data_IF_017403810953
#
_entry.id   IF_017403810953
#
_cell.length_a   1.000
_cell.length_b   1.000
_cell.length_c   1.000
_cell.angle_alpha   90.00
_cell.angle_beta   90.00
_cell.angle_gamma   90.00
#
_symmetry.space_group_name_H-M   'P 1'
#
loop_
_entity.id
_entity.type
_entity.pdbx_description
1 polymer ?
#
# COMPACT_ATOMS: atom_id res chain seq x y z
N UNK A 1 29.86 -11.24 3.14
CA UNK A 1 28.85 -11.08 4.51
C UNK A 1 28.73 -9.56 4.46
N UNK A 2 27.49 -9.00 4.74
CA UNK A 2 27.14 -8.20 5.03
C UNK A 2 28.23 -7.49 6.45
N UNK A 3 28.19 -5.94 7.06
CA UNK A 3 29.27 -5.76 8.04
C UNK A 3 27.84 -6.43 9.38
N UNK A 4 27.88 -6.91 9.99
CA UNK A 4 27.13 -6.59 11.08
C UNK A 4 27.24 -5.43 12.17
N UNK A 5 27.88 -4.81 11.73
CA UNK A 5 27.85 -3.35 12.50
C UNK A 5 26.79 -2.28 12.36
N UNK A 6 26.61 -2.87 10.65
CA UNK A 6 25.64 -1.65 10.15
C UNK A 6 24.17 -1.32 10.64
N UNK A 7 24.31 -0.93 11.78
CA UNK A 7 22.82 -0.27 12.06
C UNK A 7 22.04 0.30 11.01
N UNK A 8 21.55 0.24 9.84
CA UNK A 8 21.09 1.00 9.30
C UNK A 8 19.40 1.71 10.47
N UNK A 9 20.14 3.27 10.17
CA UNK A 9 19.38 4.32 11.02
C UNK A 9 18.42 4.36 9.77
N UNK A 10 17.12 4.54 10.11
CA UNK A 10 15.98 4.93 8.89
C UNK A 10 16.02 6.43 10.04
N UNK A 11 16.37 7.58 9.51
CA UNK A 11 15.80 8.88 9.84
C UNK A 11 14.30 9.43 9.54
N UNK A 12 13.45 8.08 8.90
CA UNK A 12 12.26 8.43 8.91
C UNK A 12 11.38 8.67 10.00
N UNK A 13 10.22 10.07 9.51
CA UNK A 13 9.51 10.08 10.96
C UNK A 13 8.15 8.42 10.73
N UNK A 14 8.00 8.28 11.99
CA UNK A 14 7.07 7.16 12.03
C UNK A 14 6.02 7.78 12.91
N UNK A 15 4.82 7.10 12.04
CA UNK A 15 3.22 7.83 12.52
C UNK A 15 2.75 6.05 13.15
N UNK A 16 1.97 5.89 13.90
CA UNK A 16 1.19 4.87 14.23
C UNK A 16 -0.67 5.25 13.81
N UNK A 17 -1.05 4.84 13.34
CA UNK A 17 -2.89 4.91 13.32
C UNK A 17 -3.91 3.91 13.02
N UNK A 18 -4.67 3.88 13.59
CA UNK A 18 -5.53 2.76 13.18
C UNK A 18 -6.87 2.48 12.22
N UNK A 19 -6.27 4.11 11.50
CA UNK A 19 -7.03 4.17 10.12
C UNK A 19 -6.33 3.00 9.29
N UNK A 20 -5.49 2.75 9.29
CA UNK A 20 -4.57 1.24 8.74
C UNK A 20 -4.33 -0.24 9.33
N UNK A 21 -5.23 -0.03 10.10
CA UNK A 21 -5.59 -1.81 11.36
C UNK A 21 -5.71 -3.00 10.18
N UNK A 22 -5.69 -4.15 10.48
CA UNK A 22 -6.67 -4.87 9.35
C UNK A 22 -8.18 -4.85 10.13
N UNK A 23 -8.17 -5.19 8.77
CA UNK A 23 -9.91 -5.31 8.85
C UNK A 23 -10.27 -6.40 10.70
N UNK A 24 -11.46 -5.73 11.06
CA UNK A 24 -11.96 -6.24 12.23
C UNK A 24 -12.69 -7.46 11.90
N UNK A 25 -12.68 -8.37 11.83
CA UNK A 25 -13.26 -9.86 12.01
C UNK A 25 -14.58 -10.24 12.84
N UNK A 26 -14.55 -9.49 13.81
CA UNK A 26 -15.57 -10.08 14.49
C UNK A 26 -16.05 -11.19 14.50
N UNK A 27 -17.00 -12.04 14.51
CA UNK A 27 -17.23 -13.41 14.68
C UNK A 27 -16.40 -14.18 14.12
N UNK A 28 -15.81 -13.72 13.32
CA UNK A 28 -15.17 -14.32 12.02
C UNK A 28 -13.55 -14.40 12.42
N UNK A 29 -12.96 -13.61 13.25
CA UNK A 29 -11.72 -14.23 14.85
C UNK A 29 -11.43 -15.19 14.66
N UNK A 30 -10.10 -15.64 14.04
CA UNK A 30 -9.46 -16.73 13.76
C UNK A 30 -10.27 -17.96 13.29
N UNK A 31 -11.53 -17.70 12.29
CA UNK A 31 -12.31 -18.44 11.40
C UNK A 31 -11.38 -18.84 10.37
N UNK A 32 -11.38 -19.84 9.78
CA UNK A 32 -11.04 -20.18 8.00
C UNK A 32 -11.91 -19.82 7.36
N UNK A 33 -11.60 -19.37 6.24
CA UNK A 33 -12.92 -18.38 5.21
C UNK A 33 -13.53 -20.22 4.74
N UNK A 34 -13.01 -21.36 4.97
CA UNK A 34 -13.84 -22.47 4.60
C UNK A 34 -14.59 -22.67 5.62
N UNK A 35 -14.27 -22.59 6.95
CA UNK A 35 -15.17 -22.84 8.04
C UNK A 35 -16.20 -22.17 7.75
N UNK A 36 -16.26 -20.65 7.92
CA UNK A 36 -17.15 -19.25 7.65
C UNK A 36 -18.25 -19.59 6.37
N UNK A 37 -17.55 -20.60 5.40
CA UNK A 37 -18.85 -20.94 4.18
C UNK A 37 -19.70 -21.83 4.48
N UNK A 38 -19.14 -23.15 5.24
CA UNK A 38 -20.00 -24.29 5.69
C UNK A 38 -20.78 -23.46 6.73
N UNK A 39 -20.56 -23.25 8.02
CA UNK A 39 -21.50 -22.51 8.84
C UNK A 39 -22.79 -21.69 8.27
N UNK A 40 -22.18 -20.84 7.36
CA UNK A 40 -23.42 -20.01 6.72
C UNK A 40 -23.84 -20.84 5.52
N UNK A 41 -23.84 -22.42 5.32
CA UNK A 41 -24.69 -22.98 4.31
C UNK A 41 -25.25 -24.01 5.06
N UNK A 42 -25.00 -24.25 6.48
CA UNK A 42 -25.82 -24.95 7.26
C UNK A 42 -26.84 -24.23 7.70
N UNK A 43 -26.82 -22.69 7.63
CA UNK A 43 -28.06 -21.73 8.44
C UNK A 43 -28.48 -21.15 7.57
N UNK A 44 -28.70 -21.65 6.32
CA UNK A 44 -29.09 -21.58 4.82
C UNK A 44 -28.63 -19.94 4.11
N UNK A 45 -27.61 -19.40 4.73
CA UNK A 45 -27.27 -17.76 4.07
C UNK A 45 -26.81 -17.84 2.81
N UNK A 46 -26.64 -17.00 2.06
CA UNK A 46 -26.22 -16.68 0.90
C UNK A 46 -24.64 -16.85 0.85
N UNK A 47 -24.03 -17.08 -0.10
CA UNK A 47 -22.49 -17.18 0.02
C UNK A 47 -21.65 -15.62 0.13
N UNK A 48 -20.80 -15.67 1.11
CA UNK A 48 -20.68 -14.88 1.62
C UNK A 48 -18.95 -14.25 1.20
N UNK A 49 -18.92 -12.92 1.13
CA UNK A 49 -17.81 -12.10 0.54
C UNK A 49 -17.80 -11.05 1.82
N UNK A 50 -16.54 -11.13 2.23
CA UNK A 50 -16.07 -10.09 3.28
C UNK A 50 -15.67 -8.73 2.34
N UNK A 51 -15.83 -8.43 1.19
CA UNK A 51 -15.63 -7.32 0.63
C UNK A 51 -16.85 -6.72 0.38
N UNK A 52 -18.21 -7.60 0.13
CA UNK A 52 -19.38 -6.44 0.13
C UNK A 52 -20.13 -7.19 0.65
N UNK A 53 -19.96 -8.35 1.91
CA UNK A 53 -21.07 -8.35 3.27
C UNK A 53 -20.32 -7.87 4.69
N UNK A 54 -18.40 -7.75 4.62
CA UNK A 54 -18.31 -7.86 5.53
C UNK A 54 -18.23 -8.63 6.37
N UNK A 55 -17.86 -8.36 7.66
CA UNK A 55 -17.71 -9.22 9.00
C UNK A 55 -19.01 -9.01 10.25
N UNK A 56 -19.71 -10.21 10.66
CA UNK A 56 -20.96 -9.74 11.46
C UNK A 56 -20.22 -9.73 13.19
N UNK A 57 -20.56 -8.26 13.72
CA UNK A 57 -19.23 -8.14 14.73
C UNK A 57 -18.57 -7.39 14.84
N UNK A 58 -18.09 -6.92 13.59
CA UNK A 58 -16.34 -6.73 13.05
C UNK A 58 -16.91 -5.28 12.00
N UNK A 59 -16.11 -5.11 11.50
CA UNK A 59 -16.25 -3.82 10.62
C UNK A 59 -17.17 -4.61 9.27
N UNK A 60 -18.11 -3.55 8.71
CA UNK A 60 -18.41 -3.45 7.35
C UNK A 60 -17.78 -2.91 6.44
N UNK A 61 -17.63 -3.16 5.47
CA UNK A 61 -17.06 -2.39 4.06
C UNK A 61 -17.20 -0.89 4.12
N UNK A 62 -18.05 -0.35 4.69
CA UNK A 62 -18.01 1.28 4.51
C UNK A 62 -17.30 1.90 5.68
N UNK A 63 -17.46 1.09 6.86
CA UNK A 63 -16.32 1.27 8.10
C UNK A 63 -14.72 1.33 7.52
N UNK A 64 -14.47 0.10 6.76
CA UNK A 64 -13.11 0.30 6.50
C UNK A 64 -12.86 1.51 5.26
N UNK A 65 -13.32 0.96 3.89
CA UNK A 65 -13.33 2.34 2.97
C UNK A 65 -13.45 3.89 3.66
N UNK A 66 -14.03 4.25 4.85
CA UNK A 66 -14.29 5.77 5.42
C UNK A 66 -12.75 5.65 6.11
N UNK A 67 -12.27 4.86 6.74
CA UNK A 67 -11.08 4.99 7.25
C UNK A 67 -10.03 5.06 6.52
N UNK A 68 -10.09 4.35 5.55
CA UNK A 68 -9.06 4.23 4.32
C UNK A 68 -8.38 5.60 3.73
N UNK A 69 -9.91 6.16 3.41
CA UNK A 69 -10.41 7.47 2.64
C UNK A 69 -9.58 8.50 3.45
N UNK A 70 -9.78 8.50 4.58
CA UNK A 70 -9.31 9.28 5.70
C UNK A 70 -8.11 9.30 5.43
N UNK A 71 -7.26 8.36 5.61
CA UNK A 71 -6.06 8.25 5.55
C UNK A 71 -5.09 8.34 4.14
N UNK A 72 -6.05 7.90 3.45
CA UNK A 72 -5.31 8.46 1.73
C UNK A 72 -5.51 10.08 1.30
N UNK A 73 -7.01 10.78 1.99
CA UNK A 73 -6.99 12.23 2.04
C UNK A 73 -5.69 12.64 2.42
N UNK A 74 -5.31 11.92 3.69
CA UNK A 74 -4.38 13.09 4.39
C UNK A 74 -2.76 12.61 4.62
N UNK A 75 -2.90 11.91 3.55
CA UNK A 75 -1.54 11.35 3.06
C UNK A 75 -1.06 12.07 1.38
N UNK A 76 -1.99 12.29 0.72
CA UNK A 76 -2.11 13.15 -0.09
C UNK A 76 -2.00 14.50 0.19
N UNK A 77 -2.88 14.85 1.05
CA UNK A 77 -2.20 16.40 1.27
C UNK A 77 -1.27 16.94 2.57
N UNK A 78 -0.48 16.19 3.15
CA UNK A 78 1.10 16.14 4.25
C UNK A 78 1.63 16.16 3.20
N UNK A 79 1.73 14.74 2.37
CA UNK A 79 2.99 14.65 1.99
C UNK A 79 3.18 14.77 0.35
N UNK A 80 2.02 14.06 -0.17
CA UNK A 80 2.21 14.33 -2.15
C UNK A 80 1.99 16.12 -2.25
N UNK A 81 0.67 16.79 -2.20
CA UNK A 81 0.40 17.68 -2.67
C UNK A 81 1.16 18.87 -2.43
N UNK A 82 2.52 18.90 -1.31
CA UNK A 82 3.21 19.97 -1.00
C UNK A 82 4.54 19.84 -1.95
N UNK A 83 4.65 18.86 -2.62
CA UNK A 83 5.70 18.35 -3.62
C UNK A 83 5.32 17.83 -5.19
N UNK A 84 4.10 17.44 -5.85
CA UNK A 84 3.50 16.44 -6.77
C UNK A 84 3.38 17.57 -7.97
N UNK A 85 4.24 17.66 -8.86
CA UNK A 85 4.13 19.09 -10.00
C UNK A 85 5.15 20.05 -9.78
N UNK A 86 6.08 20.10 -8.66
CA UNK A 86 7.18 21.16 -8.52
C UNK A 86 8.32 20.58 -8.79
N UNK A 87 9.25 22.05 -9.51
CA UNK A 87 10.59 21.41 -10.03
C UNK A 87 11.69 21.19 -8.62
N UNK A 88 11.40 21.31 -7.52
CA UNK A 88 12.22 20.63 -6.54
C UNK A 88 11.75 19.55 -6.37
N UNK A 89 12.71 18.70 -6.59
CA UNK A 89 12.46 17.13 -6.75
C UNK A 89 12.60 16.61 -5.17
N UNK A 90 11.98 17.14 -3.78
CA UNK A 90 12.03 16.69 -2.39
C UNK A 90 11.11 15.35 -2.52
N UNK A 91 12.15 13.94 -2.30
CA UNK A 91 11.53 13.15 -1.90
C UNK A 91 10.19 12.82 -0.83
N UNK A 92 8.77 12.66 -1.10
CA UNK A 92 8.10 12.45 -0.40
C UNK A 92 7.17 11.24 -0.01
N UNK A 93 8.02 10.01 -0.44
CA UNK A 93 7.07 8.86 -0.59
C UNK A 93 6.62 8.10 1.09
N UNK A 94 5.82 7.54 1.12
CA UNK A 94 5.22 7.37 2.35
C UNK A 94 5.12 5.57 2.28
N UNK A 95 5.72 5.11 3.14
CA UNK A 95 5.58 3.68 3.60
C UNK A 95 4.87 3.63 4.17
N UNK A 96 3.71 2.48 4.01
CA UNK A 96 2.71 1.71 4.59
C UNK A 96 3.16 0.26 5.43
N UNK A 97 3.36 0.09 6.48
CA UNK A 97 2.95 -0.97 6.91
C UNK A 97 2.00 -1.94 7.53
N UNK A 98 1.31 -2.63 6.55
CA UNK A 98 -0.12 -3.29 7.22
C UNK A 98 -0.60 -4.77 6.90
N UNK A 99 -1.72 -5.24 7.01
CA UNK A 99 -2.06 -6.46 6.66
C UNK A 99 -2.58 -6.85 5.61
N UNK A 100 -2.58 -8.06 4.95
CA UNK A 100 -3.53 -8.71 3.94
C UNK A 100 -4.60 -7.74 3.24
N UNK A 101 -5.97 -8.03 4.30
CA UNK A 101 -7.09 -7.50 3.56
C UNK A 101 -6.89 -5.73 3.85
N UNK A 102 -6.19 -4.99 4.61
CA UNK A 102 -6.46 -3.72 4.61
C UNK A 102 -5.42 -2.85 3.27
N UNK A 103 -4.24 -3.86 3.12
CA UNK A 103 -3.54 -3.22 1.70
C UNK A 103 -3.94 -3.64 0.36
N UNK A 104 -4.88 -4.45 0.04
CA UNK A 104 -5.32 -4.77 -0.99
C UNK A 104 -6.83 -3.92 -0.98
N UNK A 105 -7.43 -3.65 0.25
CA UNK A 105 -8.78 -2.63 -0.08
C UNK A 105 -7.88 -0.56 0.06
N UNK A 106 -6.77 -0.30 0.55
CA UNK A 106 -5.96 0.19 -0.04
C UNK A 106 -5.98 1.32 -0.91
N UNK A 107 -4.91 -0.17 -1.63
CA UNK A 107 -4.81 0.05 -2.90
C UNK A 107 -5.94 0.07 -4.20
N UNK A 108 -6.94 -0.34 -3.75
CA UNK A 108 -8.72 -0.18 -4.50
C UNK A 108 -9.05 0.98 -4.60
N UNK A 109 -8.93 1.60 -3.18
CA UNK A 109 -9.67 2.97 -2.41
C UNK A 109 -8.47 3.96 -3.28
N UNK A 110 -7.03 3.81 -3.39
CA UNK A 110 -6.24 4.81 -4.00
C UNK A 110 -6.60 5.17 -5.17
N UNK A 111 -6.77 3.94 -6.16
CA UNK A 111 -7.10 4.23 -7.75
C UNK A 111 -9.34 4.57 -7.89
N UNK A 112 -9.61 4.68 -6.48
CA UNK A 112 -11.40 5.37 -6.49
C UNK A 112 -12.06 4.04 -7.09
N UNK A 113 -11.73 2.64 -7.06
CA UNK A 113 -12.38 2.26 -7.07
C UNK A 113 -13.19 1.93 -5.62
N UNK A 114 -14.22 0.95 -5.55
CA UNK A 114 -15.25 0.68 -4.81
C UNK A 114 -14.60 -1.06 -4.19
N UNK A 115 -14.43 -0.96 -2.57
CA UNK A 115 -13.14 -2.54 -2.38
C UNK A 115 -14.64 -3.64 -2.68
N UNK A 116 -16.04 -2.96 -2.34
CA UNK A 116 -17.21 -4.11 -3.02
C UNK A 116 -17.00 -4.58 -4.24
N UNK A 117 -16.25 -4.30 -5.61
CA UNK A 117 -16.10 -5.06 -6.43
C UNK A 117 -15.67 -6.19 -6.13
N UNK A 118 -14.73 -6.50 -5.36
CA UNK A 118 -13.48 -7.52 -4.86
C UNK A 118 -12.05 -7.19 -5.61
N UNK A 119 -11.05 -7.12 -4.69
CA UNK A 119 -9.69 -6.70 -4.91
C UNK A 119 -9.30 -7.56 -5.77
N UNK A 120 -9.64 -8.13 -7.03
CA UNK A 120 -8.61 -9.30 -7.60
C UNK A 120 -7.18 -8.84 -7.65
N UNK A 121 -6.84 -9.02 -6.48
CA UNK A 121 -5.01 -8.31 -6.39
C UNK A 121 -4.66 -9.44 -5.43
N UNK A 122 -3.12 -10.15 -5.46
CA UNK A 122 -2.40 -10.71 -4.64
C UNK A 122 -1.42 -9.87 -3.95
N UNK A 123 -1.75 -10.23 -2.52
CA UNK A 123 -0.44 -9.82 -1.84
C UNK A 123 0.17 -10.58 -0.90
N UNK A 124 1.57 -11.37 -0.97
CA UNK A 124 1.90 -12.42 -0.22
C UNK A 124 2.03 -11.78 1.28
N UNK A 125 2.81 -12.32 2.27
CA UNK A 125 3.68 -11.83 3.03
C UNK A 125 4.66 -11.25 2.84
N UNK A 126 5.04 -10.40 3.28
CA UNK A 126 6.50 -9.37 2.89
C UNK A 126 6.55 -8.76 1.31
N UNK A 127 5.29 -8.99 0.50
CA UNK A 127 5.08 -8.50 -0.24
C UNK A 127 4.59 -6.95 -0.59
N UNK A 128 5.21 -6.42 -1.55
CA UNK A 128 5.58 -4.72 -1.41
C UNK A 128 4.91 -4.63 -2.71
N UNK A 129 3.88 -3.65 -2.68
CA UNK A 129 3.34 -2.79 -4.07
C UNK A 129 3.45 -1.78 -4.13
N UNK A 130 3.56 -0.66 -5.44
CA UNK A 130 3.70 0.70 -5.17
C UNK A 130 2.68 1.56 -5.70
N UNK A 131 1.99 2.29 -4.98
CA UNK A 131 0.83 3.58 -5.28
C UNK A 131 1.46 4.54 -6.02
N UNK A 132 0.69 5.16 -6.57
CA UNK A 132 1.71 6.86 -7.73
C UNK A 132 0.26 6.85 -7.98
N UNK A 133 0.56 8.08 -8.94
CA UNK A 133 0.03 8.61 -10.07
C UNK A 133 0.83 8.80 -11.21
N UNK A 134 -0.33 8.49 -12.25
CA UNK A 134 -0.17 9.48 -13.86
C UNK A 134 -0.09 11.29 -13.65
N UNK A 135 1.09 11.45 -14.62
CA UNK A 135 1.47 13.01 -15.51
C UNK A 135 1.48 13.98 -14.10
N UNK A 136 2.37 13.54 -12.96
CA UNK A 136 2.20 14.23 -11.62
C UNK A 136 1.23 14.92 -11.79
N UNK A 137 -0.46 14.27 -11.05
CA UNK A 137 -1.20 14.85 -10.89
C UNK A 137 -1.81 13.81 -9.41
N UNK A 138 -2.58 14.70 -7.94
CA UNK A 138 -3.09 13.70 -7.62
C UNK A 138 -4.46 13.50 -8.52
N UNK A 139 -4.96 14.02 -9.36
CA UNK A 139 -6.44 13.74 -9.51
C UNK A 139 -6.62 12.39 -10.43
N UNK A 140 -5.17 12.10 -10.73
CA UNK A 140 -4.90 10.82 -11.71
C UNK A 140 -4.04 9.70 -10.73
N UNK A 141 -4.58 9.09 -9.49
CA UNK A 141 -4.06 7.83 -9.04
C UNK A 141 -3.77 6.47 -9.54
N UNK A 142 -2.68 6.12 -9.58
CA UNK A 142 -2.55 4.93 -10.36
C UNK A 142 -1.49 3.64 -9.51
N UNK A 143 -1.59 2.26 -10.12
CA UNK A 143 -0.81 1.81 -9.17
C UNK A 143 0.19 1.29 -10.19
N UNK A 144 1.91 1.23 -9.25
CA UNK A 144 2.88 1.25 -10.54
C UNK A 144 2.80 -0.35 -10.84
N UNK A 145 2.95 -0.85 -11.64
CA UNK A 145 2.47 -2.46 -11.52
C UNK A 145 4.14 -3.63 -11.92
N UNK A 146 4.99 -2.41 -11.98
CA UNK A 146 6.15 -3.09 -12.50
C UNK A 146 7.60 -2.42 -11.43
N UNK A 147 6.91 -1.50 -10.32
CA UNK A 147 7.97 -0.94 -9.58
C UNK A 147 8.50 -1.46 -8.73
N UNK A 148 8.56 -3.01 -8.37
CA UNK A 148 9.31 -3.55 -7.10
C UNK A 148 10.44 -4.19 -7.90
N UNK A 149 10.76 -4.02 -9.56
CA UNK A 149 12.13 -4.16 -9.97
C UNK A 149 12.28 -3.01 -10.73
N UNK A 150 13.05 -2.06 -9.99
CA UNK A 150 13.75 -1.09 -10.29
C UNK A 150 15.22 -1.42 -9.37
N UNK A 151 15.85 -2.78 -9.53
CA UNK A 151 17.21 -2.18 -9.44
C UNK A 151 17.65 -1.01 -9.47
N UNK A 152 18.09 -0.46 -8.57
CA UNK A 152 19.07 0.46 -8.77
C UNK A 152 20.05 0.42 -9.66
N UNK A 153 20.19 1.16 -10.93
CA UNK A 153 21.21 1.50 -11.66
C UNK A 153 22.15 1.95 -11.11
N UNK A 154 23.02 0.90 -10.52
CA UNK A 154 24.07 1.64 -9.71
C UNK A 154 25.29 1.30 -10.97
N UNK A 155 25.05 1.94 -12.01
CA UNK A 155 26.33 1.55 -13.16
C UNK A 155 25.57 2.82 -13.78
N UNK A 156 25.91 4.27 -13.63
CA UNK A 156 26.14 5.19 -13.99
C UNK A 156 26.62 6.29 -13.54
N UNK A 157 27.16 5.66 -12.31
CA UNK A 157 28.13 7.06 -11.14
C UNK A 157 29.84 6.87 -11.82
N UNK A 158 29.97 6.13 -12.47
CA UNK A 158 31.90 5.86 -12.56
C UNK A 158 32.47 5.90 -13.99
N UNK A 159 31.67 6.30 -14.81
CA UNK A 159 31.88 6.48 -16.33
C UNK A 159 32.04 8.07 -16.41
N UNK A 160 32.11 9.20 -15.83
CA UNK A 160 32.20 10.39 -16.20
C UNK A 160 33.12 11.29 -15.32
N UNK A 161 34.27 10.61 -14.85
CA UNK A 161 34.94 11.35 -14.46
C UNK A 161 36.61 11.57 -14.96
N UNK A 162 36.81 10.96 -16.07
CA UNK A 162 37.63 10.59 -16.73
C UNK A 162 38.37 11.83 -18.04
N UNK A 163 37.74 12.75 -17.83
CA UNK A 163 38.27 14.19 -18.98
C UNK A 163 39.42 14.36 -18.58
N UNK A 164 40.62 14.00 -19.69
CA UNK A 164 42.08 15.02 -19.74
C UNK A 164 42.84 15.47 -18.43
N UNK A 165 43.63 14.84 -19.05
CA UNK A 165 45.28 15.71 -18.88
C UNK A 165 46.31 14.97 -19.39
N UNK A 166 46.85 15.11 -20.13
CA UNK A 166 48.26 15.31 -20.60
C UNK A 166 48.87 15.45 -21.97
N UNK A 167 48.70 17.12 -22.19
CA UNK A 167 49.33 17.19 -23.33
C UNK A 167 50.55 17.77 -22.25
N UNK A 168 52.06 17.27 -23.03
CA UNK A 168 53.19 17.75 -22.32
C UNK A 168 54.03 16.93 -22.82
#
# INVERSE_FOLDING_TARGET
>A
KPNPDVRVRCDASVEITDDIREWDYGDYEGVTSAEIRKQREEKGLPKWDIWRDGCPGGESPEDVTNRLNRLIDDIRKRWHAPVIGKKENVPKDVLIVAHGHILRAFAMLWVGKAIEDGPSMLLEAGGVGTLSYEHHSLEEPAILLGGSFMVDVVESAQVTSGQKDSSG
#
